data_IF_400546117411
#
_entry.id   IF_400546117411
#
_cell.length_a   1.000
_cell.length_b   1.000
_cell.length_c   1.000
_cell.angle_alpha   90.00
_cell.angle_beta   90.00
_cell.angle_gamma   90.00
#
_symmetry.space_group_name_H-M   'P 1'
#
loop_
_entity.id
_entity.type
_entity.pdbx_description
1 polymer ?
#
# COMPACT_ATOMS: atom_id res chain seq x y z
N UNK A 1 -7.64 -10.37 0.61
CA UNK A 1 -7.70 -12.11 0.36
C UNK A 1 -8.67 -12.21 -0.51
N UNK A 2 -8.32 -13.54 -1.34
CA UNK A 2 -9.49 -13.71 -2.42
C UNK A 2 -10.75 -14.52 -1.68
N UNK A 3 -11.58 -14.50 -2.30
CA UNK A 3 -13.25 -15.07 -1.75
C UNK A 3 -12.70 -16.66 -2.37
N UNK A 4 -13.15 -17.29 -0.79
CA UNK A 4 -13.37 -18.69 -1.26
C UNK A 4 -14.87 -18.77 -2.52
N UNK A 5 -15.14 -18.51 -2.68
CA UNK A 5 -16.29 -18.56 -3.82
C UNK A 5 -15.82 -18.32 -4.83
N UNK A 6 -14.56 -17.55 -5.11
CA UNK A 6 -13.98 -17.51 -6.52
C UNK A 6 -12.79 -17.95 -7.09
N UNK A 7 -12.37 -18.97 -6.12
CA UNK A 7 -11.37 -19.63 -6.19
C UNK A 7 -11.78 -21.62 -6.11
N UNK A 8 -12.14 -21.57 -5.12
CA UNK A 8 -13.05 -22.69 -4.34
C UNK A 8 -11.74 -23.03 -3.49
N UNK A 9 -10.80 -22.27 -3.30
CA UNK A 9 -9.78 -22.48 -2.09
C UNK A 9 -10.25 -21.13 -1.14
N UNK A 10 -10.00 -21.69 0.07
CA UNK A 10 -9.81 -21.43 1.66
C UNK A 10 -8.95 -20.05 1.65
N UNK A 11 -9.04 -19.02 1.82
CA UNK A 11 -8.49 -17.76 2.27
C UNK A 11 -7.32 -18.04 3.33
N UNK A 12 -6.42 -17.47 2.56
CA UNK A 12 -4.43 -18.14 3.78
C UNK A 12 -4.52 -16.72 4.78
N UNK A 13 -3.68 -16.75 5.72
CA UNK A 13 -2.76 -15.93 6.42
C UNK A 13 -1.81 -17.00 6.90
N UNK A 14 -0.80 -15.37 7.70
CA UNK A 14 -0.14 -15.72 8.73
C UNK A 14 -0.64 -16.44 9.90
N UNK A 15 -1.85 -16.48 10.47
CA UNK A 15 -2.78 -17.45 11.76
C UNK A 15 -3.96 -17.61 10.97
N UNK A 16 -4.86 -18.46 11.86
CA UNK A 16 -6.18 -18.41 11.47
C UNK A 16 -6.87 -17.14 11.85
N UNK A 17 -7.77 -16.44 11.17
CA UNK A 17 -8.23 -14.99 11.38
C UNK A 17 -9.64 -15.20 11.01
N UNK A 18 -10.44 -14.74 11.96
CA UNK A 18 -11.95 -14.37 11.07
C UNK A 18 -12.11 -14.01 9.83
N UNK A 19 -12.91 -14.13 8.60
CA UNK A 19 -13.12 -13.74 7.63
C UNK A 19 -14.44 -14.14 7.22
N UNK A 20 -14.87 -13.14 5.97
CA UNK A 20 -16.21 -13.50 5.10
C UNK A 20 -15.51 -14.16 4.52
N UNK A 21 -15.00 -14.06 3.73
CA UNK A 21 -14.16 -14.83 2.77
C UNK A 21 -14.20 -15.84 2.26
N UNK A 22 -14.56 -16.72 3.60
CA UNK A 22 -14.40 -18.34 3.94
C UNK A 22 -16.24 -18.81 4.24
N UNK A 23 -16.17 -20.01 3.31
CA UNK A 23 -17.68 -20.83 4.15
C UNK A 23 -17.74 -21.04 5.50
N UNK A 24 -15.77 -20.99 6.00
CA UNK A 24 -16.03 -21.49 7.91
C UNK A 24 -15.73 -20.05 8.67
N UNK A 25 -15.99 -18.97 8.10
CA UNK A 25 -15.96 -17.89 8.55
C UNK A 25 -14.20 -17.47 8.91
N UNK A 26 -13.17 -18.41 8.22
CA UNK A 26 -11.76 -18.56 9.10
C UNK A 26 -11.07 -18.77 7.91
N UNK A 27 -9.63 -18.18 7.99
CA UNK A 27 -8.70 -18.14 6.71
C UNK A 27 -7.67 -19.10 7.53
N UNK A 28 -7.04 -19.73 6.95
CA UNK A 28 -6.29 -20.93 7.56
C UNK A 28 -4.85 -20.02 7.16
N UNK A 29 -3.83 -21.26 8.41
CA UNK A 29 -2.41 -20.55 8.52
C UNK A 29 -1.62 -21.37 7.50
N UNK A 30 -0.80 -20.27 6.90
CA UNK A 30 0.25 -20.73 6.11
C UNK A 30 1.25 -21.43 6.64
N UNK A 31 1.79 -22.79 6.09
CA UNK A 31 2.86 -23.58 6.46
C UNK A 31 4.23 -22.63 5.81
N UNK A 32 4.75 -23.08 6.47
CA UNK A 32 6.40 -22.75 6.55
C UNK A 32 7.20 -22.72 5.15
N UNK A 33 6.54 -24.12 4.42
CA UNK A 33 6.93 -24.48 2.51
C UNK A 33 6.07 -23.44 1.87
N UNK A 34 4.80 -23.11 2.07
CA UNK A 34 3.91 -21.97 1.41
C UNK A 34 4.33 -20.62 1.61
N UNK A 35 4.95 -20.23 2.81
CA UNK A 35 5.54 -19.36 2.94
C UNK A 35 6.80 -18.49 2.05
N UNK A 36 7.59 -19.95 1.99
CA UNK A 36 8.44 -19.84 0.68
C UNK A 36 8.08 -20.12 -0.71
N UNK A 37 7.17 -20.68 -1.32
CA UNK A 37 6.61 -20.85 -2.29
C UNK A 37 6.06 -19.37 -2.59
N UNK A 38 5.30 -18.79 -2.07
CA UNK A 38 4.96 -17.19 -1.84
C UNK A 38 6.13 -16.33 -1.91
N UNK A 39 7.45 -16.52 -1.28
CA UNK A 39 8.33 -15.66 -1.49
C UNK A 39 8.89 -15.62 -3.03
N UNK A 40 9.40 -16.37 -3.72
CA UNK A 40 9.08 -16.94 -4.76
C UNK A 40 8.18 -16.61 -6.04
N UNK A 41 7.26 -16.78 -5.90
CA UNK A 41 5.79 -16.39 -6.46
C UNK A 41 6.12 -14.93 -6.97
N UNK A 42 6.00 -13.91 -5.66
CA UNK A 42 6.75 -12.71 -6.08
C UNK A 42 7.67 -12.04 -6.27
N UNK A 43 8.88 -12.70 -6.90
CA UNK A 43 10.27 -12.68 -7.43
C UNK A 43 9.87 -13.18 -8.56
N UNK A 44 8.80 -14.44 -9.00
CA UNK A 44 8.71 -14.22 -10.48
C UNK A 44 7.91 -13.44 -10.72
N UNK A 45 6.97 -12.83 -9.97
CA UNK A 45 6.04 -11.90 -10.51
C UNK A 45 6.87 -10.64 -10.98
N UNK A 46 8.26 -10.32 -10.27
CA UNK A 46 8.38 -8.64 -10.38
C UNK A 46 9.78 -9.45 -11.86
N UNK A 47 10.31 -10.69 -11.70
CA UNK A 47 11.15 -10.93 -13.09
C UNK A 47 10.02 -11.06 -14.38
N UNK A 48 8.73 -11.26 -13.91
CA UNK A 48 8.08 -10.97 -15.20
C UNK A 48 7.79 -9.75 -15.46
N UNK A 49 7.59 -8.77 -14.50
CA UNK A 49 6.84 -7.30 -15.03
C UNK A 49 8.30 -6.79 -15.23
N UNK A 50 9.64 -6.82 -15.13
CA UNK A 50 11.32 -6.65 -16.01
C UNK A 50 11.00 -7.04 -17.04
N UNK A 51 10.53 -8.32 -17.19
CA UNK A 51 10.48 -9.48 -18.77
C UNK A 51 9.78 -8.36 -19.85
N UNK A 52 9.00 -7.85 -18.92
CA UNK A 52 7.82 -7.19 -19.71
C UNK A 52 7.67 -5.65 -19.78
N UNK A 53 9.04 -5.38 -19.63
CA UNK A 53 9.63 -4.02 -19.55
C UNK A 53 9.10 -2.70 -18.52
N UNK A 54 8.42 -3.22 -17.71
CA UNK A 54 8.18 -2.02 -16.69
C UNK A 54 9.50 -1.97 -16.03
N UNK A 55 9.53 -0.68 -15.56
CA UNK A 55 11.15 -0.33 -15.04
C UNK A 55 11.49 -0.47 -13.69
N UNK A 56 9.95 -1.28 -12.71
CA UNK A 56 10.26 -1.88 -11.54
C UNK A 56 9.02 -2.40 -10.85
N UNK A 57 8.93 -3.39 -9.61
CA UNK A 57 7.28 -3.09 -8.86
C UNK A 57 7.42 -2.57 -7.75
N UNK A 58 6.06 -1.85 -7.15
CA UNK A 58 5.93 -1.33 -5.90
C UNK A 58 5.11 -2.99 -5.06
N UNK A 59 5.86 -3.06 -3.65
CA UNK A 59 5.33 -4.96 -2.63
C UNK A 59 4.23 -3.92 -1.65
N UNK A 60 3.38 -4.55 -2.31
CA UNK A 60 1.96 -3.98 -1.08
C UNK A 60 1.83 -4.52 -0.17
N UNK A 61 2.70 -3.83 0.82
CA UNK A 61 2.46 -4.25 2.61
C UNK A 61 1.25 -3.49 2.92
N UNK A 62 0.31 -2.82 2.76
CA UNK A 62 -0.69 -1.96 3.50
C UNK A 62 -2.26 -2.41 3.34
N UNK A 63 -2.81 -2.17 4.03
CA UNK A 63 -4.30 -1.94 4.11
C UNK A 63 -4.95 -3.51 4.14
N UNK A 64 -4.12 -4.32 5.13
CA UNK A 64 -4.55 -5.34 5.75
C UNK A 64 -4.63 -6.43 4.95
N UNK A 65 -3.89 -6.34 3.83
CA UNK A 65 -3.00 -7.53 2.58
C UNK A 65 -2.39 -8.61 3.37
N UNK A 66 -2.00 -9.98 2.50
CA UNK A 66 -0.98 -10.50 3.21
C UNK A 66 0.14 -10.02 3.74
N UNK A 67 0.69 -9.43 3.35
CA UNK A 67 1.89 -8.79 3.82
C UNK A 67 1.44 -7.94 5.31
N UNK A 68 0.69 -6.99 4.99
CA UNK A 68 0.30 -6.42 6.03
C UNK A 68 -0.54 -7.63 7.19
N UNK A 69 -0.78 -8.40 6.80
CA UNK A 69 -0.91 -9.14 7.90
C UNK A 69 -0.27 -10.04 8.86
N UNK A 70 0.84 -10.20 8.16
CA UNK A 70 2.64 -10.48 8.83
C UNK A 70 2.69 -9.78 9.80
N UNK A 71 2.65 -8.22 9.16
CA UNK A 71 3.31 -7.36 10.23
C UNK A 71 2.26 -7.09 11.32
N UNK A 72 1.04 -7.20 11.60
CA UNK A 72 0.08 -6.81 12.02
C UNK A 72 -0.14 -8.03 13.47
N UNK A 73 0.41 -7.42 14.58
CA UNK A 73 -0.35 -8.28 16.25
C UNK A 73 -1.32 -8.86 16.03
N UNK A 74 -2.04 -8.65 15.83
CA UNK A 74 -3.52 -8.73 16.00
C UNK A 74 -4.09 -10.52 14.70
N UNK A 75 -3.19 -10.17 13.59
CA UNK A 75 -3.76 -10.98 12.69
C UNK A 75 -2.11 -12.02 11.93
N UNK A 76 -0.88 -11.59 12.94
CA UNK A 76 0.41 -12.76 13.05
C UNK A 76 0.70 -13.39 14.69
N UNK A 77 -0.32 -14.21 14.86
CA UNK A 77 0.22 -14.77 16.68
C UNK A 77 1.14 -16.57 16.31
N UNK A 78 1.90 -16.33 15.50
CA UNK A 78 3.04 -17.18 15.19
C UNK A 78 3.66 -17.41 16.26
N UNK A 79 4.21 -18.55 16.95
CA UNK A 79 5.52 -18.46 17.87
C UNK A 79 6.46 -19.42 16.94
N UNK A 80 6.56 -19.35 15.90
CA UNK A 80 8.13 -19.31 14.93
C UNK A 80 8.41 -18.10 14.71
N UNK A 81 9.67 -18.36 13.67
CA UNK A 81 10.27 -17.41 12.97
C UNK A 81 9.94 -16.44 12.01
N UNK A 82 8.46 -16.58 12.19
CA UNK A 82 7.74 -15.88 11.19
C UNK A 82 6.69 -14.84 11.84
N UNK A 83 6.81 -14.91 13.40
CA UNK A 83 5.95 -14.53 14.09
C UNK A 83 6.35 -14.02 15.77
N UNK A 84 5.89 -13.06 16.26
CA UNK A 84 6.34 -12.30 17.56
C UNK A 84 6.66 -11.25 17.46
N UNK A 85 8.24 -10.85 17.34
CA UNK A 85 8.90 -9.43 17.64
C UNK A 85 8.86 -8.94 15.84
N UNK A 86 8.60 -7.91 15.95
CA UNK A 86 8.20 -7.10 14.64
C UNK A 86 9.62 -7.70 13.60
N UNK A 87 10.91 -8.07 14.15
CA UNK A 87 11.73 -8.44 12.84
C UNK A 87 11.53 -9.38 12.34
N UNK A 88 10.57 -10.42 13.21
CA UNK A 88 10.07 -12.09 12.57
C UNK A 88 9.29 -11.74 11.63
N UNK A 89 7.98 -10.65 12.26
CA UNK A 89 6.90 -10.22 11.49
C UNK A 89 6.95 -9.40 10.33
N UNK A 90 8.30 -8.92 10.52
CA UNK A 90 8.92 -8.52 8.91
C UNK A 90 9.57 -9.14 7.91
N UNK A 91 9.99 -10.69 8.64
CA UNK A 91 10.78 -11.37 8.12
C UNK A 91 10.10 -11.58 6.86
N UNK A 92 8.79 -12.02 6.25
CA UNK A 92 7.81 -12.17 5.00
C UNK A 92 8.41 -10.89 4.19
N UNK A 93 8.64 -10.01 4.93
CA UNK A 93 7.99 -9.14 3.55
C UNK A 93 9.86 -8.93 3.29
N UNK A 94 11.04 -8.73 4.23
CA UNK A 94 12.34 -8.96 4.11
C UNK A 94 12.54 -9.95 3.21
N UNK A 95 12.35 -11.04 3.42
CA UNK A 95 12.94 -12.21 2.03
C UNK A 95 12.02 -12.12 0.92
N UNK A 96 10.86 -11.63 0.69
CA UNK A 96 10.34 -10.94 -0.81
C UNK A 96 11.35 -10.01 -1.09
N UNK A 97 11.56 -9.01 -0.18
CA UNK A 97 12.72 -7.99 -1.04
C UNK A 97 13.50 -8.24 -1.43
N UNK A 98 14.64 -9.22 -0.50
CA UNK A 98 15.63 -10.14 -0.86
C UNK A 98 15.55 -10.88 -2.53
N UNK A 99 14.36 -11.89 -2.44
CA UNK A 99 14.04 -12.87 -3.39
C UNK A 99 13.95 -12.20 -4.59
N UNK A 100 13.40 -10.80 -4.97
CA UNK A 100 13.14 -9.83 -5.85
C UNK A 100 14.79 -9.50 -6.69
N UNK A 101 15.33 -8.84 -5.49
CA UNK A 101 16.67 -8.78 -5.97
C UNK A 101 17.26 -9.91 -6.80
N UNK A 102 17.19 -10.99 -6.27
CA UNK A 102 18.39 -11.98 -7.04
C UNK A 102 17.40 -12.25 -8.02
N UNK A 103 16.38 -11.91 -8.04
CA UNK A 103 15.41 -12.38 -9.59
C UNK A 103 15.65 -11.03 -10.55
N UNK A 104 15.54 -9.81 -10.50
CA UNK A 104 16.28 -8.83 -11.37
C UNK A 104 17.34 -8.36 -11.59
N UNK A 105 17.40 -7.61 -12.09
CA UNK A 105 18.23 -6.63 -12.38
C UNK A 105 18.40 -5.74 -11.54
N UNK A 106 19.89 -4.89 -11.59
CA UNK A 106 20.42 -3.80 -10.47
C UNK A 106 19.24 -2.38 -10.71
N UNK A 107 19.32 -2.39 -11.89
CA UNK A 107 18.54 -1.31 -12.71
C UNK A 107 17.09 -1.28 -12.14
N UNK A 108 16.62 -2.40 -12.11
CA UNK A 108 14.85 -2.32 -11.81
C UNK A 108 14.46 -2.17 -10.71
N UNK A 109 13.24 -1.28 -10.52
CA UNK A 109 12.89 -0.33 -9.39
C UNK A 109 12.09 -2.03 -8.28
N UNK A 110 12.29 -1.42 -6.70
CA UNK A 110 11.90 -1.99 -5.93
C UNK A 110 11.25 -1.12 -5.01
N UNK A 111 9.96 -1.24 -4.98
CA UNK A 111 9.31 0.01 -3.67
C UNK A 111 8.50 -0.84 -2.96
N UNK A 112 8.58 -0.55 -1.66
CA UNK A 112 7.48 -0.86 -0.52
C UNK A 112 6.34 -0.19 -0.20
N UNK A 113 5.22 -0.57 -0.29
CA UNK A 113 3.94 0.35 0.41
C UNK A 113 3.47 -0.24 1.55
N UNK A 114 3.51 0.54 2.79
CA UNK A 114 2.92 0.21 4.15
C UNK A 114 1.89 1.26 4.66
N UNK A 115 0.67 0.38 5.30
CA UNK A 115 0.12 1.44 6.14
C UNK A 115 0.68 1.76 7.42
N UNK A 116 1.15 3.64 7.61
CA UNK A 116 1.65 3.85 9.01
C UNK A 116 0.87 3.10 10.20
N UNK A 117 -0.72 2.79 10.30
CA UNK A 117 -1.68 2.68 10.39
C UNK A 117 -2.54 1.46 10.69
N UNK A 118 -2.84 0.09 10.91
CA UNK A 118 -3.94 -0.74 10.32
C UNK A 118 -4.00 -1.37 11.79
N UNK A 119 -4.86 -0.48 12.92
CA UNK A 119 -5.39 -1.07 13.94
C UNK A 119 -6.32 -2.37 14.07
N UNK A 120 -7.07 -2.58 13.55
CA UNK A 120 -7.83 -3.74 12.72
C UNK A 120 -7.43 -5.16 13.00
N UNK A 121 -6.25 -4.83 12.86
CA UNK A 121 -4.84 -5.96 12.72
C UNK A 121 -3.67 -5.78 13.71
N UNK A 122 -3.50 -4.85 14.09
CA UNK A 122 -2.50 -4.48 15.28
C UNK A 122 -1.66 -4.02 14.23
N UNK A 123 -1.13 -3.39 13.16
CA UNK A 123 -0.35 -2.57 12.88
C UNK A 123 -0.69 -1.25 13.25
N UNK A 124 0.55 -0.79 14.33
CA UNK A 124 0.56 0.70 15.02
C UNK A 124 1.60 1.11 14.53
N UNK A 125 1.70 2.78 14.61
CA UNK A 125 2.52 3.99 14.41
C UNK A 125 3.98 3.13 14.93
N UNK A 126 4.22 3.19 15.97
CA UNK A 126 5.56 2.42 16.96
C UNK A 126 6.27 1.63 15.99
N UNK A 127 5.52 0.84 15.53
CA UNK A 127 6.04 -0.78 14.84
C UNK A 127 6.30 -0.33 13.27
N UNK A 128 5.56 0.40 12.54
CA UNK A 128 5.39 0.74 11.52
C UNK A 128 6.55 1.86 11.40
N UNK A 129 7.28 2.96 12.00
CA UNK A 129 8.86 3.58 12.43
C UNK A 129 9.46 2.65 12.59
N UNK A 130 9.79 1.75 13.30
CA UNK A 130 11.05 0.60 13.79
C UNK A 130 10.82 0.02 12.07
N UNK A 131 9.91 -0.34 11.31
CA UNK A 131 9.95 -1.08 10.08
C UNK A 131 10.06 -0.17 9.40
N UNK A 132 10.70 1.33 8.90
CA UNK A 132 10.92 2.42 8.49
C UNK A 132 12.52 2.09 8.71
N UNK A 133 12.83 1.58 9.96
CA UNK A 133 14.26 1.77 9.84
C UNK A 133 14.59 0.09 8.89
N UNK A 134 14.08 -0.92 9.40
CA UNK A 134 14.35 -2.39 8.60
C UNK A 134 14.47 -1.49 7.15
N UNK A 135 13.36 -1.34 6.51
CA UNK A 135 13.28 -1.22 5.43
C UNK A 135 14.46 -0.24 4.80
N UNK A 136 15.09 0.84 5.29
CA UNK A 136 16.26 1.95 5.33
C UNK A 136 17.21 1.04 5.12
N UNK A 137 17.77 -0.52 6.03
CA UNK A 137 18.98 -1.11 5.54
C UNK A 137 18.18 -2.01 4.85
N UNK A 138 17.36 -2.27 4.09
CA UNK A 138 17.26 -3.08 2.79
C UNK A 138 17.27 -2.27 1.47
N UNK A 139 17.33 -3.55 0.65
CA UNK A 139 17.73 -3.09 -0.61
C UNK A 139 16.23 -2.36 -1.70
N UNK A 140 15.56 -1.74 -1.06
CA UNK A 140 14.58 -0.89 -1.68
C UNK A 140 14.65 0.63 -2.22
N UNK A 141 14.04 0.84 -3.41
CA UNK A 141 14.19 2.05 -3.92
C UNK A 141 13.69 3.06 -3.72
N UNK A 142 12.50 3.25 -3.06
CA UNK A 142 11.63 3.83 -2.17
C UNK A 142 10.52 3.09 -1.64
N UNK A 143 10.07 4.20 -0.07
CA UNK A 143 9.13 3.88 0.89
C UNK A 143 8.01 4.56 0.37
N UNK A 144 6.78 3.95 -0.02
CA UNK A 144 5.25 4.53 0.07
C UNK A 144 4.49 4.32 1.20
N UNK A 145 3.68 5.71 1.91
CA UNK A 145 2.86 5.43 3.08
C UNK A 145 1.68 5.55 2.44
N UNK A 146 0.88 4.74 2.67
CA UNK A 146 -0.78 4.79 2.91
C UNK A 146 -1.38 5.64 4.24
N UNK A 147 -1.66 6.93 3.67
CA UNK A 147 -2.32 7.56 5.29
C UNK A 147 -3.64 7.10 5.30
N UNK A 148 -4.74 7.18 4.37
CA UNK A 148 -5.97 7.63 3.94
C UNK A 148 -6.38 8.59 3.92
N UNK A 149 -5.62 9.69 4.69
CA UNK A 149 -5.67 11.29 4.51
C UNK A 149 -4.71 11.48 5.29
N UNK A 150 -3.33 12.21 4.09
CA UNK A 150 -2.31 12.49 5.37
C UNK A 150 -2.64 13.59 5.47
N UNK A 151 -3.71 14.61 5.62
CA UNK A 151 -4.03 15.83 6.54
C UNK A 151 -4.27 15.85 7.74
N UNK A 152 -4.26 14.27 8.52
CA UNK A 152 -4.65 14.45 10.01
C UNK A 152 -3.21 13.74 10.11
N UNK A 153 -3.37 14.05 12.14
CA UNK A 153 -2.48 13.22 12.56
C UNK A 153 -2.95 11.84 12.78
N UNK A 154 -1.97 10.68 13.54
CA UNK A 154 -2.28 9.46 13.57
C UNK A 154 -3.61 9.62 14.85
N UNK A 155 -4.35 8.21 14.50
CA UNK A 155 -4.99 8.05 15.33
C UNK A 155 -5.10 7.49 16.74
N UNK A 156 -3.91 7.32 17.22
CA UNK A 156 -3.76 6.58 18.44
C UNK A 156 -2.40 7.00 18.86
N UNK A 157 -1.93 8.31 18.95
CA UNK A 157 -0.91 8.71 19.21
C UNK A 157 -1.11 10.04 19.71
N UNK A 158 -0.42 10.78 20.84
CA UNK A 158 -0.34 11.83 21.16
C UNK A 158 -0.07 13.31 20.42
N UNK A 159 0.86 12.73 19.48
CA UNK A 159 1.54 13.57 18.37
C UNK A 159 0.57 13.77 17.32
N UNK A 160 1.07 15.31 17.57
CA UNK A 160 0.14 16.10 16.79
C UNK A 160 0.42 16.51 15.34
N UNK A 161 1.36 15.91 14.78
CA UNK A 161 2.45 16.13 13.70
C UNK A 161 1.46 15.35 12.28
N UNK A 162 1.46 15.43 11.39
CA UNK A 162 0.98 14.82 10.19
C UNK A 162 2.36 13.73 10.33
N UNK A 163 1.23 12.41 9.82
CA UNK A 163 2.12 11.17 9.43
C UNK A 163 2.66 11.14 8.55
N UNK A 164 3.29 12.05 7.67
CA UNK A 164 3.65 12.03 6.43
C UNK A 164 5.33 12.94 7.41
N UNK A 165 4.94 13.85 8.12
CA UNK A 165 6.03 14.38 8.55
C UNK A 165 7.06 13.17 9.84
N UNK A 166 5.96 13.03 10.72
CA UNK A 166 6.42 11.79 11.09
C UNK A 166 7.59 10.41 10.52
N UNK A 167 7.27 10.17 9.38
CA UNK A 167 7.74 9.33 8.52
C UNK A 167 8.71 10.04 8.38
N UNK A 168 8.83 11.22 7.32
CA UNK A 168 10.01 11.55 7.02
C UNK A 168 11.07 12.30 8.35
N UNK A 169 10.78 12.28 9.23
CA UNK A 169 11.73 12.71 10.14
C UNK A 169 12.53 11.26 10.07
N UNK A 170 11.43 10.21 10.48
CA UNK A 170 12.21 8.72 10.97
C UNK A 170 13.36 8.31 9.87
N UNK A 171 12.51 8.59 9.04
CA UNK A 171 13.37 8.30 6.88
C UNK A 171 15.11 8.90 7.40
N UNK A 172 14.95 10.15 7.52
CA UNK A 172 15.69 10.99 7.52
C UNK A 172 16.25 11.17 6.03
N UNK A 173 15.94 11.02 5.27
CA UNK A 173 16.67 10.90 3.81
C UNK A 173 17.42 9.75 3.54
N UNK A 174 17.06 8.59 4.08
CA UNK A 174 17.84 7.53 3.63
C UNK A 174 16.99 6.98 2.53
N UNK A 175 15.89 7.13 2.41
CA UNK A 175 14.94 6.72 0.95
C UNK A 175 14.49 7.58 0.87
N UNK A 176 13.89 7.83 -0.94
CA UNK A 176 12.70 8.62 -1.31
C UNK A 176 11.60 7.98 -0.40
N UNK A 177 10.70 9.06 -0.49
CA UNK A 177 8.99 8.75 0.30
C UNK A 177 8.09 9.14 -0.55
N UNK A 178 6.99 8.19 -1.25
CA UNK A 178 5.45 8.76 -1.72
C UNK A 178 4.60 9.39 -0.68
N UNK A 179 3.80 9.91 -0.33
CA UNK A 179 2.83 10.14 0.60
C UNK A 179 1.68 9.93 -0.13
N UNK A 180 0.91 9.26 0.15
CA UNK A 180 -0.97 9.41 -0.43
C UNK A 180 -1.88 9.54 1.03
N UNK A 181 -3.11 10.31 0.32
CA UNK A 181 -4.18 10.22 1.36
C UNK A 181 -4.60 11.37 1.05
N UNK A 182 -6.07 11.51 0.38
CA UNK A 182 -7.10 12.95 0.04
C UNK A 182 -6.28 14.21 -0.63
N UNK A 183 -5.42 13.79 -0.86
CA UNK A 183 -4.74 14.90 -2.27
C UNK A 183 -5.87 15.14 -3.61
N UNK A 184 -5.88 16.52 -3.75
CA UNK A 184 -6.90 16.58 -4.38
C UNK A 184 -6.65 17.85 -5.56
N UNK A 185 -5.73 18.99 -5.12
CA UNK A 185 -5.51 20.50 -5.57
C UNK A 185 -4.09 20.58 -5.47
N UNK A 186 -3.32 21.70 -6.22
CA UNK A 186 -2.17 22.17 -6.11
C UNK A 186 -1.45 22.38 -4.51
N UNK A 187 -2.58 22.75 -3.78
CA UNK A 187 -2.55 23.47 -2.46
C UNK A 187 -2.19 21.93 -1.48
N UNK A 188 -3.00 20.53 -1.59
CA UNK A 188 -2.71 19.50 -1.12
C UNK A 188 -1.63 18.82 -1.50
N UNK A 189 -1.07 19.38 -2.60
CA UNK A 189 0.10 18.59 -3.32
C UNK A 189 1.41 19.27 -2.30
N UNK A 190 1.12 20.60 -2.31
CA UNK A 190 2.35 21.43 -1.63
C UNK A 190 2.65 20.96 -0.32
N UNK A 191 1.67 20.80 0.03
CA UNK A 191 1.17 20.68 1.75
C UNK A 191 2.07 19.43 2.16
N UNK A 192 1.88 18.60 1.26
CA UNK A 192 2.48 17.39 1.69
C UNK A 192 3.91 16.75 1.08
N UNK A 193 4.13 17.79 0.38
CA UNK A 193 5.81 17.65 -0.09
C UNK A 193 6.25 18.76 1.28
N UNK A 194 5.50 19.99 1.36
CA UNK A 194 6.16 20.97 3.07
C UNK A 194 6.36 19.93 3.81
N UNK A 195 5.62 18.75 3.97
CA UNK A 195 5.78 17.68 5.31
C UNK A 195 6.48 16.90 4.83
N UNK A 196 7.62 16.90 4.28
CA UNK A 196 8.25 15.60 3.84
C UNK A 196 8.51 14.57 2.75
N UNK A 197 7.10 14.48 2.55
CA UNK A 197 7.70 14.15 1.30
C UNK A 197 8.42 14.20 -0.66
N UNK A 198 8.98 13.17 -0.94
CA UNK A 198 9.66 13.58 -2.07
C UNK A 198 9.00 13.33 -3.02
N UNK A 199 7.65 12.58 -3.22
CA UNK A 199 6.52 12.49 -4.24
C UNK A 199 5.76 11.86 -3.43
N UNK A 200 4.71 12.51 -4.59
CA UNK A 200 2.77 12.92 -4.15
C UNK A 200 1.93 11.56 -5.01
N UNK A 201 1.48 10.54 -4.22
CA UNK A 201 0.77 10.05 -4.85
C UNK A 201 -0.96 9.96 -4.69
N UNK A 202 -0.98 9.90 -6.18
CA UNK A 202 -3.02 10.57 -6.29
C UNK A 202 -3.62 9.07 -7.01
N UNK A 203 -4.93 9.00 -6.08
CA UNK A 203 -5.98 7.67 -6.68
C UNK A 203 -7.00 8.08 -7.70
N UNK A 204 -8.08 8.76 -6.40
CA UNK A 204 -9.18 9.17 -6.99
C UNK A 204 -9.43 10.85 -7.81
N UNK A 205 -8.24 11.27 -7.48
CA UNK A 205 -8.20 12.73 -8.08
C UNK A 205 -7.81 11.96 -9.50
N UNK A 206 -6.40 10.94 -9.72
CA UNK A 206 -6.34 10.64 -11.26
C UNK A 206 -7.55 9.96 -11.79
N UNK A 207 -8.14 9.42 -11.39
CA UNK A 207 -9.63 8.95 -11.77
C UNK A 207 -10.34 9.81 -12.77
N UNK A 208 -10.45 10.81 -11.86
CA UNK A 208 -11.55 12.03 -12.24
C UNK A 208 -11.02 13.18 -12.97
N UNK A 209 -9.55 13.07 -13.51
CA UNK A 209 -8.79 14.20 -14.11
C UNK A 209 -7.61 13.51 -14.23
N UNK A 210 -7.35 12.76 -15.40
CA UNK A 210 -6.54 12.21 -16.09
C UNK A 210 -5.03 12.97 -16.35
N UNK A 211 -5.16 13.76 -16.16
CA UNK A 211 -4.03 14.99 -16.45
C UNK A 211 -3.64 15.99 -15.48
N UNK A 212 -4.13 15.73 -14.38
CA UNK A 212 -3.95 16.15 -12.93
C UNK A 212 -2.63 16.71 -12.43
N UNK A 213 -1.87 15.90 -12.93
CA UNK A 213 -0.27 16.37 -12.63
C UNK A 213 0.16 17.33 -13.86
N UNK A 214 -0.36 17.54 -14.90
CA UNK A 214 0.07 18.61 -15.56
C UNK A 214 -0.53 19.78 -15.33
N UNK A 215 -1.41 20.48 -14.20
CA UNK A 215 -1.89 21.40 -14.58
C UNK A 215 -1.42 22.17 -12.82
N UNK A 216 -0.74 21.31 -12.47
CA UNK A 216 0.09 21.05 -10.79
C UNK A 216 0.42 22.89 -10.91
N UNK A 217 1.33 23.46 -12.16
CA UNK A 217 1.76 24.72 -12.18
C UNK A 217 1.24 25.75 -11.99
N UNK A 218 -0.22 26.05 -12.35
CA UNK A 218 -1.40 26.55 -11.09
C UNK A 218 -1.90 26.32 -10.08
N UNK A 219 -1.03 27.02 -9.35
CA UNK A 219 -1.64 27.38 -7.30
C UNK A 219 -3.01 27.22 -7.60
N UNK A 220 -3.74 27.72 -7.88
CA UNK A 220 -5.07 27.97 -7.36
C UNK A 220 -6.10 26.76 -8.13
N UNK A 221 -5.41 25.48 -8.79
CA UNK A 221 -6.00 24.68 -9.50
C UNK A 221 -6.46 23.21 -8.52
N UNK A 222 -7.99 23.51 -8.56
CA UNK A 222 -8.92 22.83 -7.64
C UNK A 222 -9.70 21.86 -8.04
N UNK A 223 -9.21 20.41 -8.74
CA UNK A 223 -10.86 20.25 -9.79
C UNK A 223 -11.82 19.72 -8.85
N UNK A 224 -13.03 19.59 -9.74
CA UNK A 224 -14.09 18.77 -9.24
C UNK A 224 -13.73 17.82 -8.71
N UNK A 225 -14.71 17.62 -7.66
CA UNK A 225 -14.73 16.16 -6.31
C UNK A 225 -15.57 15.72 -6.99
N UNK A 226 -15.85 13.87 -6.64
CA UNK A 226 -17.03 13.19 -7.34
C UNK A 226 -18.06 13.80 -6.05
N UNK A 227 -19.38 13.65 -6.94
CA UNK A 227 -20.06 12.77 -7.83
C UNK A 227 -19.49 13.17 -9.23
N UNK A 228 -18.97 12.31 -10.42
CA UNK A 228 -18.83 12.90 -11.10
C UNK A 228 -19.94 11.93 -12.45
N UNK A 229 -20.17 12.78 -13.29
CA UNK A 229 -21.16 12.28 -14.99
C UNK A 229 -20.24 10.98 -15.27
N UNK A 230 -20.89 10.40 -16.25
CA UNK A 230 -20.25 9.32 -16.85
C UNK A 230 -19.99 9.71 -17.90
N UNK A 231 -20.35 10.44 -18.44
CA UNK A 231 -20.21 11.58 -19.84
C UNK A 231 -18.64 12.16 -19.07
N UNK A 232 -18.12 12.99 -18.12
CA UNK A 232 -17.14 13.56 -17.63
C UNK A 232 -15.87 11.96 -17.43
N UNK A 233 -16.13 11.27 -16.86
CA UNK A 233 -15.38 9.84 -16.45
C UNK A 233 -14.98 8.71 -18.13
N UNK A 234 -15.93 8.90 -18.81
CA UNK A 234 -15.68 8.57 -20.43
C UNK A 234 -14.59 9.48 -21.27
N UNK A 235 -14.47 10.97 -20.78
CA UNK A 235 -13.52 11.90 -21.24
C UNK A 235 -12.41 11.70 -21.00
N UNK A 236 -12.22 11.19 -19.66
CA UNK A 236 -10.94 10.84 -18.83
C UNK A 236 -10.63 9.20 -19.60
N UNK A 237 -11.27 8.76 -20.18
CA UNK A 237 -10.45 7.51 -20.78
C UNK A 237 -10.67 6.72 -19.79
N UNK A 238 -11.98 6.89 -19.41
CA UNK A 238 -12.68 4.95 -18.38
C UNK A 238 -13.65 4.68 -19.13
N UNK A 239 -13.08 3.45 -19.05
CA UNK A 239 -14.16 2.02 -20.08
C UNK A 239 -15.58 2.60 -19.10
N UNK A 240 -16.63 2.02 -20.32
CA UNK A 240 -18.17 1.68 -19.62
C UNK A 240 -18.39 0.68 -18.24
N UNK A 241 -17.62 -0.10 -18.80
CA UNK A 241 -17.49 -1.24 -17.69
C UNK A 241 -16.57 -0.94 -16.34
N UNK A 242 -15.18 -0.36 -16.32
CA UNK A 242 -15.50 0.85 -14.85
C UNK A 242 -16.28 1.41 -14.29
N UNK A 243 -16.50 2.43 -15.46
CA UNK A 243 -17.75 3.62 -15.22
C UNK A 243 -19.11 2.68 -14.02
N UNK A 244 -19.54 1.69 -14.42
CA UNK A 244 -20.40 0.82 -13.89
C UNK A 244 -19.69 0.01 -12.72
N UNK A 245 -18.79 -0.27 -12.45
CA UNK A 245 -18.06 -0.60 -11.22
C UNK A 245 -17.74 0.11 -10.31
N UNK A 246 -17.18 1.47 -10.54
CA UNK A 246 -17.52 2.53 -10.09
C UNK A 246 -18.70 3.38 -9.44
N UNK A 247 -19.82 3.01 -9.89
CA UNK A 247 -20.76 3.14 -9.23
C UNK A 247 -21.21 2.34 -7.64
N UNK A 248 -20.76 1.38 -7.60
CA UNK A 248 -20.52 0.47 -6.29
C UNK A 248 -19.82 1.55 -5.20
N UNK A 249 -19.48 2.88 -5.77
CA UNK A 249 -18.60 3.62 -4.95
C UNK A 249 -19.14 4.49 -4.49
N UNK A 250 -19.52 4.75 -3.06
CA UNK A 250 -20.57 5.64 -2.80
C UNK A 250 -20.48 7.19 -3.08
N UNK A 251 -21.26 7.66 -3.66
CA UNK A 251 -21.15 8.99 -4.10
C UNK A 251 -19.83 9.41 -5.09
N UNK A 252 -19.57 8.28 -5.72
CA UNK A 252 -18.65 8.74 -6.68
C UNK A 252 -19.10 8.68 -8.54
N UNK A 253 -19.73 8.11 -8.85
CA UNK A 253 -20.87 8.40 -10.20
C UNK A 253 -21.46 8.91 -9.73
N UNK A 254 -22.63 9.89 -10.48
CA UNK A 254 -23.84 10.44 -10.58
C UNK A 254 -24.75 9.39 -10.83
N UNK A 255 -26.14 9.28 -10.41
CA UNK A 255 -26.95 8.53 -10.33
C UNK A 255 -27.22 8.40 -11.82
#
# INVERSE_FOLDING_TARGET
RCPQRLTSVQPISASVNPTNDSENGETRALQESEIEDLIDAFAMAAARSEKAGFDGVEIHGAHGYLICQFLGTVTNRRTDQWGGSLPNRARFLMKIIERIRQKTSESFLVGVRISPEYNQIGVVLEDSLDLVDLLAESEIDFLHISCWDCFIPPTHSDDHRMVTEIFAERLANRLPMISCGAVWSTKHAQQVMEQGADLVGVARTGIGHSDWASHLDNLDYDPQRPPFTAEHLLSEALSEKFIEYMRNWKDFVES
#
